data_IF_569641903844
#
_entry.id   IF_569641903844
#
_cell.length_a   1.000
_cell.length_b   1.000
_cell.length_c   1.000
_cell.angle_alpha   90.00
_cell.angle_beta   90.00
_cell.angle_gamma   90.00
#
_symmetry.space_group_name_H-M   'P 1'
#
loop_
_entity.id
_entity.type
_entity.pdbx_description
1 polymer ?
#
# COMPACT_ATOMS: atom_id res chain seq x y z
N UNK A 1 -5.67 -17.10 -8.42
CA UNK A 1 -5.64 -16.10 -7.50
C UNK A 1 -4.70 -15.02 -8.43
N UNK A 2 -5.05 -13.66 -8.55
CA UNK A 2 -3.88 -12.39 -9.39
C UNK A 2 -2.82 -12.64 -8.51
N UNK A 3 -1.67 -12.55 -9.17
CA UNK A 3 -0.12 -12.20 -8.74
C UNK A 3 -0.05 -11.66 -7.07
N UNK A 4 0.26 -11.42 -6.00
CA UNK A 4 0.22 -10.72 -4.79
C UNK A 4 1.35 -9.77 -5.27
N UNK A 5 2.16 -9.50 -6.40
CA UNK A 5 2.87 -8.69 -6.95
C UNK A 5 2.22 -7.42 -7.06
N UNK A 6 1.11 -8.20 -8.19
CA UNK A 6 0.02 -6.87 -8.71
C UNK A 6 -1.21 -6.84 -7.07
N UNK A 7 -0.97 -7.16 -6.50
CA UNK A 7 -2.09 -7.02 -5.42
C UNK A 7 -1.77 -5.74 -4.11
N UNK A 8 -2.14 -4.42 -4.22
CA UNK A 8 -1.79 -3.94 -2.94
C UNK A 8 -2.38 -4.19 -1.54
N UNK A 9 -1.39 -5.20 -0.46
CA UNK A 9 -1.91 -5.61 0.52
C UNK A 9 -3.27 -4.24 1.34
N UNK A 10 -2.36 -2.92 1.55
CA UNK A 10 -3.44 -1.96 1.98
C UNK A 10 -4.56 -1.98 1.84
N UNK A 11 -5.33 -1.71 0.75
CA UNK A 11 -6.24 -1.57 0.51
C UNK A 11 -7.26 -2.64 0.63
N UNK A 12 -6.50 -3.94 0.48
CA UNK A 12 -7.32 -4.96 0.39
C UNK A 12 -7.40 -5.84 1.54
N UNK A 13 -6.64 -4.88 2.81
CA UNK A 13 -6.56 -6.08 3.96
C UNK A 13 -6.99 -4.60 5.14
N UNK A 14 -6.39 -3.78 5.38
CA UNK A 14 -6.58 -3.19 6.25
C UNK A 14 -7.42 -1.45 5.89
N UNK A 15 -8.33 -1.33 6.60
CA UNK A 15 -9.11 -0.24 6.44
C UNK A 15 -8.78 0.77 7.54
N UNK A 16 -8.87 2.56 7.35
CA UNK A 16 -8.05 3.30 7.58
C UNK A 16 -8.99 4.11 7.94
N UNK A 17 -9.32 4.55 9.48
CA UNK A 17 -10.77 5.15 9.75
C UNK A 17 -9.09 6.59 10.76
N UNK A 18 -10.17 7.69 10.38
CA UNK A 18 -9.72 8.72 10.41
C UNK A 18 -10.32 9.19 12.25
N UNK A 19 -10.03 10.13 12.86
CA UNK A 19 -10.49 10.21 14.37
C UNK A 19 -12.20 10.89 14.31
N UNK A 20 -12.33 11.52 13.26
CA UNK A 20 -13.57 12.19 12.99
C UNK A 20 -14.64 11.18 12.19
N UNK A 21 -13.96 10.02 12.13
CA UNK A 21 -14.60 8.98 10.84
C UNK A 21 -14.53 9.11 9.84
N UNK A 22 -14.38 9.52 9.07
CA UNK A 22 -13.52 9.39 7.68
C UNK A 22 -12.94 8.04 7.69
N UNK A 23 -13.27 7.42 6.74
CA UNK A 23 -12.90 6.31 5.86
C UNK A 23 -11.47 6.74 4.52
N UNK A 24 -10.65 6.53 4.62
CA UNK A 24 -9.52 6.61 3.28
C UNK A 24 -9.10 5.17 3.08
N UNK A 25 -9.08 5.21 1.45
CA UNK A 25 -8.61 3.57 0.83
C UNK A 25 -6.94 3.30 1.12
N UNK A 26 -6.75 4.13 2.29
CA UNK A 26 -5.31 3.63 2.69
C UNK A 26 -4.30 4.14 3.33
N UNK A 27 -3.59 4.05 4.15
CA UNK A 27 -2.73 4.80 4.81
C UNK A 27 -1.76 6.11 3.92
N UNK A 28 -1.44 6.21 3.20
CA UNK A 28 -1.19 6.93 2.39
C UNK A 28 -1.49 8.34 2.72
N UNK A 29 -0.49 9.28 2.80
CA UNK A 29 -0.84 10.84 3.04
C UNK A 29 -1.91 11.28 2.13
N UNK A 30 -1.88 11.08 0.84
CA UNK A 30 -2.80 11.49 -0.38
C UNK A 30 -3.94 10.37 -0.69
N UNK A 31 -4.33 9.18 0.42
CA UNK A 31 -5.24 8.54 0.02
C UNK A 31 -6.89 9.50 -0.34
N UNK A 32 -7.18 9.13 -1.19
CA UNK A 32 -8.92 9.03 -1.53
C UNK A 32 -9.45 8.97 -0.40
N UNK A 33 -10.74 10.04 -0.52
CA UNK A 33 -12.16 9.45 0.20
C UNK A 33 -12.99 8.59 0.19
N UNK A 34 -12.65 7.27 0.76
CA UNK A 34 -13.82 6.04 0.46
C UNK A 34 -15.55 6.30 1.25
N UNK A 35 -15.29 7.14 2.52
CA UNK A 35 -16.88 7.29 3.04
C UNK A 35 -16.62 7.75 4.01
N UNK A 36 -17.85 7.97 5.09
CA UNK A 36 -17.97 8.31 6.59
C UNK A 36 -18.60 7.35 7.19
N UNK A 37 -17.92 7.02 8.39
CA UNK A 37 -18.98 6.13 9.50
C UNK A 37 -20.48 7.52 9.75
N UNK A 38 -21.30 7.14 9.89
CA UNK A 38 -22.43 7.22 10.80
C UNK A 38 -23.07 6.48 11.15
N UNK A 39 -24.33 7.06 11.68
CA UNK A 39 -25.50 5.71 12.29
C UNK A 39 -25.99 5.39 10.95
N UNK A 40 -25.69 5.45 9.79
CA UNK A 40 -26.78 4.78 8.74
C UNK A 40 -26.05 3.73 7.76
N UNK A 41 -24.23 4.67 8.34
CA UNK A 41 -23.23 4.00 7.07
C UNK A 41 -22.50 2.87 7.82
N UNK A 42 -22.53 1.95 8.06
CA UNK A 42 -21.41 0.56 8.12
C UNK A 42 -19.99 0.55 7.31
N UNK A 43 -19.20 0.60 8.18
CA UNK A 43 -17.13 0.36 7.48
C UNK A 43 -17.39 -0.95 6.51
N UNK A 44 -18.30 -2.20 6.28
CA UNK A 44 -18.88 -2.68 5.14
C UNK A 44 -19.07 -2.54 4.32
N UNK A 45 -20.29 -1.61 4.20
CA UNK A 45 -20.88 -0.77 3.21
C UNK A 45 -19.79 0.07 2.51
N UNK A 46 -19.17 0.78 3.07
CA UNK A 46 -17.97 1.90 2.51
C UNK A 46 -16.59 0.90 1.98
N UNK A 47 -16.57 -0.36 2.75
CA UNK A 47 -15.63 -1.09 1.97
C UNK A 47 -15.87 -1.74 0.95
N UNK A 48 -17.34 -2.29 0.63
CA UNK A 48 -17.63 -2.77 -0.51
C UNK A 48 -18.27 -1.79 -1.36
N UNK A 49 -18.02 -0.56 -1.38
CA UNK A 49 -18.52 0.56 -1.89
C UNK A 49 -17.43 1.61 -3.09
N UNK A 50 -17.95 1.98 -4.08
CA UNK A 50 -17.51 2.21 -5.01
C UNK A 50 -16.14 2.82 -5.50
N UNK A 51 -15.91 3.67 -4.67
CA UNK A 51 -14.36 4.22 -4.12
C UNK A 51 -13.37 2.86 -3.79
N UNK A 52 -13.44 1.65 -2.83
CA UNK A 52 -13.02 0.94 -2.45
C UNK A 52 -12.34 0.13 -3.72
N UNK A 53 -14.10 -0.62 -4.31
CA UNK A 53 -13.46 -1.31 -5.53
C UNK A 53 -13.42 -0.57 -6.58
N UNK A 54 -13.21 0.85 -6.70
CA UNK A 54 -12.60 1.72 -7.67
C UNK A 54 -11.59 1.60 -7.94
N UNK A 55 -10.39 1.37 -6.53
CA UNK A 55 -9.22 1.46 -6.40
C UNK A 55 -8.61 0.47 -6.69
N UNK A 56 -9.32 -0.58 -6.33
CA UNK A 56 -8.57 -2.25 -6.56
C UNK A 56 -8.82 -2.34 -7.92
N UNK A 57 -9.99 -2.29 -8.51
CA UNK A 57 -9.74 -2.55 -9.87
C UNK A 57 -8.62 -1.78 -10.93
N UNK A 58 -8.42 -0.57 -10.13
CA UNK A 58 -7.71 0.38 -10.85
C UNK A 58 -5.79 -0.07 -10.93
N UNK A 59 -6.32 -0.41 -10.33
CA UNK A 59 -4.43 -0.56 -9.57
C UNK A 59 -4.17 -1.97 -10.44
N UNK A 60 -2.53 -1.55 -10.68
CA UNK A 60 -1.83 -1.83 -11.54
C UNK A 60 -2.18 -1.85 -13.27
N UNK A 61 -3.15 -0.80 -13.80
CA UNK A 61 -4.05 -0.82 -15.09
C UNK A 61 -3.43 0.76 -15.60
N UNK A 62 -3.73 0.61 -16.41
CA UNK A 62 -3.61 2.20 -17.02
C UNK A 62 -4.66 3.43 -16.28
N UNK A 63 -5.70 2.83 -15.61
CA UNK A 63 -6.30 3.74 -14.78
C UNK A 63 -5.81 3.88 -13.63
N UNK A 64 -4.50 3.44 -12.98
CA UNK A 64 -3.96 3.24 -11.75
C UNK A 64 -4.36 4.37 -10.93
N UNK A 65 -5.19 5.16 -9.83
CA UNK A 65 -5.01 6.00 -9.07
C UNK A 65 -3.67 7.00 -9.00
N UNK A 66 -3.58 8.40 -8.91
CA UNK A 66 -2.52 9.03 -8.72
C UNK A 66 -1.65 8.66 -7.46
N UNK A 67 -2.53 8.27 -6.44
CA UNK A 67 -1.95 7.79 -5.06
C UNK A 67 -1.29 5.99 -5.05
N UNK A 68 -1.55 5.84 -5.96
CA UNK A 68 -0.69 4.30 -6.27
C UNK A 68 0.50 4.41 -6.88
N UNK A 69 0.42 5.16 -8.15
CA UNK A 69 1.65 5.54 -8.82
C UNK A 69 3.08 5.78 -7.65
N UNK A 70 2.65 6.60 -7.18
CA UNK A 70 4.11 7.70 -6.69
C UNK A 70 3.79 6.85 -4.90
N UNK A 71 3.02 5.57 -4.96
CA UNK A 71 3.42 5.48 -3.46
C UNK A 71 4.59 4.60 -3.26
N UNK A 72 5.12 5.38 -1.31
CA UNK A 72 6.58 5.01 -0.50
C UNK A 72 6.04 3.80 -0.84
N UNK A 73 4.50 2.86 -0.45
CA UNK A 73 4.43 1.74 0.31
C UNK A 73 4.78 0.66 -1.03
N UNK A 74 4.32 1.11 -2.31
CA UNK A 74 4.81 0.02 -3.13
C UNK A 74 6.79 0.05 -2.67
N UNK A 75 7.03 0.83 -2.67
CA UNK A 75 8.41 0.69 -2.73
C UNK A 75 9.27 -0.05 -1.78
N UNK A 76 8.66 -0.23 -0.53
CA UNK A 76 8.74 -0.52 0.71
C UNK A 76 8.39 -2.09 0.34
N UNK A 77 7.46 -2.67 -0.52
CA UNK A 77 7.42 -4.11 -0.38
C UNK A 77 8.69 -4.49 -1.26
N UNK A 78 9.24 -3.78 -1.76
CA UNK A 78 11.08 -4.29 -2.40
C UNK A 78 11.74 -4.32 -1.17
N UNK A 79 11.57 -4.33 0.15
CA UNK A 79 12.87 -4.75 1.30
C UNK A 79 13.64 -6.00 1.25
N UNK A 80 12.81 -6.73 0.79
CA UNK A 80 13.71 -8.37 0.27
C UNK A 80 14.58 -8.06 -0.60
N UNK A 81 13.79 -7.19 -2.05
CA UNK A 81 14.41 -7.09 -2.79
C UNK A 81 15.87 -5.69 -3.30
N UNK A 82 15.67 -5.02 -2.01
CA UNK A 82 16.91 -4.33 -2.13
C UNK A 82 17.97 -4.67 -0.79
N UNK A 83 17.72 -5.90 -0.47
CA UNK A 83 18.49 -6.74 0.52
C UNK A 83 19.17 -7.76 -0.84
N UNK A 84 18.40 -7.95 -1.61
CA UNK A 84 18.71 -8.92 -2.81
C UNK A 84 19.53 -8.31 -3.93
N UNK A 85 19.19 -7.20 -4.05
CA UNK A 85 19.78 -6.27 -5.30
C UNK A 85 21.19 -5.89 -4.68
N UNK A 86 21.69 -5.33 -3.22
CA UNK A 86 22.98 -4.78 -2.81
C UNK A 86 23.96 -6.51 -2.59
N UNK A 87 23.08 -7.47 -2.44
CA UNK A 87 23.64 -8.95 -2.61
C UNK A 87 23.64 -9.47 -3.87
N UNK A 88 23.36 -8.55 -5.13
CA UNK A 88 23.94 -9.10 -6.58
C UNK A 88 22.20 -10.51 -6.56
N UNK A 89 21.55 -10.53 -5.53
CA UNK A 89 20.83 -11.72 -5.70
C UNK A 89 19.82 -12.39 -6.33
N UNK A 90 19.03 -13.00 -6.82
CA UNK A 90 17.29 -12.90 -7.59
C UNK A 90 16.61 -12.69 -6.53
N UNK A 91 15.49 -11.57 -6.55
CA UNK A 91 15.03 -11.33 -5.69
C UNK A 91 13.02 -11.95 -5.74
N UNK A 92 12.50 -12.20 -4.93
CA UNK A 92 11.32 -13.35 -5.10
C UNK A 92 10.88 -13.19 -3.67
N UNK A 93 9.36 -12.34 -4.37
CA UNK A 93 7.94 -11.65 -3.96
C UNK A 93 7.19 -12.77 -3.08
N UNK A 94 7.22 -13.97 -3.44
CA UNK A 94 6.86 -14.87 -2.98
C UNK A 94 7.07 -15.20 -1.47
N UNK A 95 8.07 -15.02 -0.78
CA UNK A 95 8.29 -15.33 0.44
C UNK A 95 8.63 -14.41 1.28
N UNK A 96 7.60 -14.52 2.92
CA UNK A 96 7.56 -13.92 3.85
C UNK A 96 9.53 -13.49 4.16
N UNK A 97 9.06 -12.32 4.65
CA UNK A 97 10.70 -11.98 5.37
C UNK A 97 10.08 -11.78 6.84
N UNK A 98 11.13 -12.58 7.55
CA UNK A 98 10.97 -12.69 8.73
C UNK A 98 11.50 -11.33 9.53
N UNK A 99 10.40 -10.81 10.37
CA UNK A 99 11.07 -9.79 11.44
C UNK A 99 12.33 -9.48 12.05
N UNK A 100 13.16 -8.74 11.69
CA UNK A 100 14.27 -8.13 11.97
C UNK A 100 13.93 -6.84 12.62
N UNK A 101 15.18 -6.53 13.49
CA UNK A 101 15.53 -5.23 14.66
C UNK A 101 16.04 -3.93 13.33
N UNK A 102 16.17 -4.23 12.38
CA UNK A 102 17.16 -3.62 11.56
C UNK A 102 15.84 -2.24 10.72
N UNK A 103 16.41 -0.89 11.20
CA UNK A 103 15.79 0.36 11.25
C UNK A 103 17.17 0.59 10.25
N UNK A 104 16.37 0.82 8.56
CA UNK A 104 17.09 2.13 7.47
C UNK A 104 16.54 3.63 7.98
N UNK A 105 18.08 4.14 7.96
CA UNK A 105 17.96 5.80 7.82
C UNK A 105 18.41 5.90 6.58
N UNK A 106 17.43 6.16 5.92
CA UNK A 106 17.07 7.24 4.91
C UNK A 106 18.08 8.51 4.21
N UNK A 107 18.61 9.16 5.82
CA UNK A 107 19.54 10.09 5.17
C UNK A 107 20.75 9.58 4.34
N UNK A 108 21.17 8.63 4.47
CA UNK A 108 22.38 7.79 3.60
C UNK A 108 22.35 8.30 2.47
N UNK A 109 20.61 8.30 1.48
CA UNK A 109 20.71 8.03 -0.02
C UNK A 109 20.79 9.54 -0.49
N UNK A 110 21.31 10.47 0.56
CA UNK A 110 21.60 12.09 -0.19
C UNK A 110 23.16 12.02 0.27
N UNK A 111 24.11 11.53 -1.01
CA UNK A 111 25.45 11.69 -0.70
C UNK A 111 26.12 10.06 -0.51
N UNK A 112 26.46 10.15 -1.64
CA UNK A 112 27.97 9.93 -1.65
C UNK A 112 28.46 9.12 -3.12
N UNK A 113 29.12 9.38 -4.01
CA UNK A 113 29.03 8.72 -5.28
C UNK A 113 28.99 9.05 -6.69
#
# INVERSE_FOLDING_TARGET
>A
MPDIDQTCLFFHRTAVIMVDGEVVTCANFFAEHAGRLDAATGLEAIWNGPRMQGVRAAFGTEAEWPQCRNCWFREIKYHSQRSAWEKHEPAALKQGAAYTEKSWDFRRFSGDG
#
